data_IF_812749040934
#
_entry.id   IF_812749040934
#
_cell.length_a   1.000
_cell.length_b   1.000
_cell.length_c   1.000
_cell.angle_alpha   90.00
_cell.angle_beta   90.00
_cell.angle_gamma   90.00
#
_symmetry.space_group_name_H-M   'P 1'
#
loop_
_entity.id
_entity.type
_entity.pdbx_description
1 polymer ?
#
# COMPACT_ATOMS: atom_id res chain seq x y z
N UNK A 1 -4.48 -4.09 -27.48
CA UNK A 1 -3.33 -4.92 -27.19
C UNK A 1 -2.08 -4.00 -27.65
N UNK A 2 -1.92 -2.87 -28.39
CA UNK A 2 -1.07 -2.15 -28.50
C UNK A 2 -0.85 -1.59 -26.95
N UNK A 3 -1.54 -1.07 -26.16
CA UNK A 3 -1.81 -0.22 -25.20
C UNK A 3 -0.85 -1.01 -23.97
N UNK A 4 -0.69 -2.50 -24.05
CA UNK A 4 -0.42 -3.32 -22.98
C UNK A 4 1.07 -3.33 -23.27
N UNK A 5 1.59 -3.64 -24.87
CA UNK A 5 2.83 -3.83 -25.37
C UNK A 5 3.54 -2.39 -25.14
N UNK A 6 2.97 -1.34 -24.67
CA UNK A 6 3.43 0.19 -24.43
C UNK A 6 3.55 0.56 -22.90
N UNK A 7 2.62 -0.89 -22.00
CA UNK A 7 2.71 -0.28 -20.92
C UNK A 7 3.68 -1.06 -20.22
N UNK A 8 3.93 -2.47 -20.83
CA UNK A 8 5.41 -3.09 -20.57
C UNK A 8 6.93 -2.33 -20.97
N UNK A 9 6.71 -2.04 -22.23
CA UNK A 9 7.88 -1.29 -22.04
C UNK A 9 7.96 0.16 -21.43
N UNK A 10 7.15 0.60 -21.04
CA UNK A 10 7.61 1.20 -20.08
C UNK A 10 8.56 0.96 -18.58
N UNK A 11 7.40 0.00 -17.94
CA UNK A 11 8.31 -0.87 -16.89
C UNK A 11 9.71 -1.59 -17.32
N UNK A 12 9.88 -2.22 -18.40
CA UNK A 12 11.26 -2.26 -18.77
C UNK A 12 12.55 -0.94 -18.97
N UNK A 13 12.03 0.19 -19.19
CA UNK A 13 12.63 1.52 -19.58
C UNK A 13 13.05 1.60 -17.83
N UNK A 14 12.01 1.64 -17.38
CA UNK A 14 12.28 2.10 -15.67
C UNK A 14 13.34 0.75 -15.40
N UNK A 15 13.25 -0.02 -15.41
CA UNK A 15 14.13 -1.38 -14.58
C UNK A 15 15.42 -0.83 -15.22
N UNK A 16 15.35 -0.62 -16.69
CA UNK A 16 17.15 -0.05 -16.70
C UNK A 16 17.49 0.81 -16.74
N UNK A 17 16.83 2.08 -16.09
CA UNK A 17 17.15 3.14 -15.63
C UNK A 17 17.60 3.22 -14.26
N UNK A 18 16.92 2.19 -13.38
CA UNK A 18 17.38 1.51 -12.33
C UNK A 18 18.57 1.13 -12.16
N UNK A 19 18.81 -0.09 -13.45
CA UNK A 19 20.25 -0.72 -13.41
C UNK A 19 21.17 -0.11 -13.69
N UNK A 20 21.09 1.74 -14.30
CA UNK A 20 22.51 2.32 -14.79
C UNK A 20 22.40 3.30 -13.92
N UNK A 21 21.33 3.06 -12.70
CA UNK A 21 21.94 4.38 -11.74
C UNK A 21 21.38 3.95 -10.23
N UNK A 22 22.51 2.58 -10.05
CA UNK A 22 22.24 2.11 -8.73
C UNK A 22 22.16 2.90 -6.99
N UNK A 23 23.29 3.88 -7.31
CA UNK A 23 23.01 4.62 -5.88
C UNK A 23 21.47 5.66 -5.48
N UNK A 24 20.83 5.78 -7.10
CA UNK A 24 19.61 6.11 -6.45
C UNK A 24 18.40 5.20 -6.31
N UNK A 25 18.75 3.74 -7.08
CA UNK A 25 17.90 2.71 -6.29
C UNK A 25 17.46 2.36 -4.92
N UNK A 26 19.09 2.56 -4.73
CA UNK A 26 19.52 2.31 -3.27
C UNK A 26 18.65 3.41 -2.39
N UNK A 27 18.90 4.53 -2.74
CA UNK A 27 18.18 5.55 -2.59
C UNK A 27 16.60 5.77 -2.07
N UNK A 28 15.87 5.32 -3.03
CA UNK A 28 14.84 5.01 -3.78
C UNK A 28 14.04 4.04 -2.56
N UNK A 29 14.70 2.45 -2.19
CA UNK A 29 14.59 1.56 -1.23
C UNK A 29 14.27 1.76 0.34
N UNK A 30 15.14 3.48 0.85
CA UNK A 30 15.00 3.51 2.22
C UNK A 30 13.67 3.60 3.10
N UNK A 31 12.36 4.28 1.79
CA UNK A 31 11.35 4.47 2.65
C UNK A 31 11.08 3.34 3.00
N UNK A 32 11.16 2.28 1.83
CA UNK A 32 10.17 0.81 1.91
C UNK A 32 10.97 0.05 2.87
N UNK A 33 12.59 0.15 3.46
CA UNK A 33 13.09 -0.58 4.36
C UNK A 33 12.64 0.15 5.80
N UNK A 34 12.54 1.23 5.79
CA UNK A 34 12.08 2.05 7.20
C UNK A 34 10.91 1.96 7.46
N UNK A 35 9.59 1.99 6.49
CA UNK A 35 8.28 1.34 6.24
C UNK A 35 7.98 -0.24 7.30
N UNK A 36 9.13 -0.97 6.52
CA UNK A 36 9.29 -2.69 6.96
C UNK A 36 9.81 -2.54 8.09
N UNK A 37 10.81 -1.71 9.14
CA UNK A 37 11.14 -1.84 9.68
C UNK A 37 9.57 -1.59 10.74
N UNK A 38 9.43 -0.40 10.93
CA UNK A 38 7.96 -0.08 11.56
C UNK A 38 7.07 -1.44 11.96
N UNK A 39 6.67 -1.89 10.46
CA UNK A 39 5.22 -3.14 10.65
C UNK A 39 6.34 -4.09 11.33
N UNK A 40 7.48 -4.84 11.30
CA UNK A 40 7.87 -5.98 11.86
C UNK A 40 8.38 -5.28 13.56
N UNK A 41 8.46 -3.90 14.06
CA UNK A 41 8.35 -3.88 14.95
C UNK A 41 6.72 -3.96 15.97
N UNK A 42 5.87 -3.49 15.14
CA UNK A 42 4.20 -3.81 15.27
C UNK A 42 3.98 -5.10 15.55
N UNK A 43 4.20 -5.72 14.72
CA UNK A 43 3.75 -7.25 14.93
C UNK A 43 4.97 -8.23 15.40
N UNK A 44 5.81 -7.58 15.69
CA UNK A 44 6.89 -8.43 16.80
C UNK A 44 6.32 -7.83 18.69
N UNK A 45 5.61 -6.48 18.58
CA UNK A 45 5.00 -6.05 19.30
C UNK A 45 3.53 -6.91 19.88
N UNK A 46 2.92 -6.95 18.55
CA UNK A 46 1.56 -7.96 18.93
C UNK A 46 1.92 -9.86 18.80
N UNK A 47 3.01 -9.62 18.60
CA UNK A 47 3.50 -10.87 18.91
C UNK A 47 3.75 -10.89 20.81
N UNK A 48 4.11 -10.73 21.21
CA UNK A 48 4.65 -10.57 22.73
C UNK A 48 3.45 -9.75 23.41
N UNK A 49 3.07 -8.73 22.99
CA UNK A 49 1.85 -8.43 23.67
C UNK A 49 0.16 -8.52 23.77
N UNK A 50 0.00 -9.33 22.09
CA UNK A 50 -1.02 -9.68 21.97
C UNK A 50 -2.16 -10.22 23.40
N UNK A 51 -1.54 -11.34 23.60
CA UNK A 51 -2.06 -12.32 24.67
C UNK A 51 -2.53 -11.52 25.68
N UNK A 52 -1.42 -10.67 25.98
CA UNK A 52 -1.92 -9.91 27.13
C UNK A 52 -3.12 -8.69 26.90
N UNK A 53 -2.89 -8.22 25.67
CA UNK A 53 -3.68 -6.85 25.37
C UNK A 53 -5.70 -7.87 25.68
N UNK A 54 -5.11 -8.75 25.01
CA UNK A 54 -6.63 -9.56 24.77
C UNK A 54 -7.04 -9.85 25.87
N UNK A 55 -6.32 -10.68 27.17
CA UNK A 55 -6.62 -10.62 28.61
C UNK A 55 -7.28 -9.11 29.38
N UNK A 56 -6.14 -8.67 28.96
CA UNK A 56 -7.00 -6.97 29.57
C UNK A 56 -8.36 -6.27 28.78
N UNK A 57 -8.38 -6.75 27.41
CA UNK A 57 -9.81 -6.35 27.23
C UNK A 57 -10.66 -7.18 27.20
N UNK A 58 -10.78 -8.30 28.27
CA UNK A 58 -12.05 -9.30 28.29
C UNK A 58 -11.78 -9.82 30.16
N UNK A 59 -11.74 -8.43 30.67
CA UNK A 59 -11.94 -9.09 32.42
C UNK A 59 -13.20 -9.88 32.52
N UNK A 60 -14.76 -9.35 32.07
CA UNK A 60 -15.68 -10.72 31.86
C UNK A 60 -15.48 -11.83 31.52
N UNK A 61 -14.43 -12.46 30.96
CA UNK A 61 -14.32 -13.77 30.92
C UNK A 61 -13.35 -14.67 31.98
N UNK A 62 -12.88 -13.45 32.85
CA UNK A 62 -11.86 -14.08 33.84
C UNK A 62 -12.07 -15.15 34.94
N UNK A 63 -13.96 -15.55 34.80
CA UNK A 63 -14.34 -16.32 36.10
C UNK A 63 -14.48 -17.49 35.00
N UNK A 64 -14.44 -17.63 33.78
CA UNK A 64 -14.97 -18.88 32.77
C UNK A 64 -14.01 -19.61 33.02
N UNK A 65 -14.75 -21.39 33.19
CA UNK A 65 -14.18 -22.20 33.59
C UNK A 65 -13.56 -23.01 32.02
N UNK A 66 -12.54 -23.93 32.55
CA UNK A 66 -11.90 -24.44 31.33
C UNK A 66 -12.48 -25.43 30.63
N UNK A 67 -12.38 -25.58 29.06
CA UNK A 67 -11.71 -24.90 28.79
C UNK A 67 -12.07 -23.65 27.98
N UNK A 68 -13.01 -23.33 28.15
CA UNK A 68 -14.14 -22.28 27.79
C UNK A 68 -13.32 -20.33 27.35
N UNK A 69 -12.47 -20.18 28.50
CA UNK A 69 -11.93 -19.09 28.93
C UNK A 69 -10.51 -19.18 27.66
N UNK A 70 -10.05 -20.41 27.76
CA UNK A 70 -9.02 -20.25 26.71
C UNK A 70 -8.94 -20.74 25.31
N UNK A 71 -9.94 -21.01 24.92
CA UNK A 71 -10.68 -20.82 23.41
C UNK A 71 -10.97 -19.69 23.29
N UNK A 72 -11.68 -18.91 23.65
CA UNK A 72 -12.29 -17.91 23.31
C UNK A 72 -11.23 -16.40 23.66
N UNK A 73 -10.08 -16.73 24.14
CA UNK A 73 -9.40 -15.96 24.57
C UNK A 73 -7.94 -16.21 23.17
N UNK A 74 -7.55 -17.53 22.88
CA UNK A 74 -7.68 -17.78 21.91
C UNK A 74 -7.86 -17.52 20.80
N UNK A 75 -8.71 -17.68 20.34
CA UNK A 75 -9.24 -17.25 18.87
C UNK A 75 -9.52 -15.45 19.19
N UNK A 76 -9.57 -14.92 19.74
CA UNK A 76 -9.73 -13.45 19.74
C UNK A 76 -8.00 -13.18 19.49
N UNK A 77 -7.12 -13.62 20.35
CA UNK A 77 -5.69 -13.54 19.96
C UNK A 77 -5.47 -13.78 18.29
N UNK A 78 -6.01 -15.39 18.16
CA UNK A 78 -5.78 -15.58 16.50
C UNK A 78 -6.14 -13.94 15.61
N UNK A 79 -7.62 -13.80 15.88
CA UNK A 79 -8.62 -13.22 14.98
C UNK A 79 -7.41 -11.36 14.81
N UNK A 80 -7.14 -11.30 16.42
CA UNK A 80 -6.16 -10.05 16.23
C UNK A 80 -4.95 -9.85 15.17
N UNK A 81 -4.59 -11.44 15.48
CA UNK A 81 -3.31 -11.15 14.34
C UNK A 81 -3.45 -11.10 13.04
N UNK A 82 -4.22 -12.13 12.81
CA UNK A 82 -4.84 -12.29 10.99
C UNK A 82 -5.07 -10.49 10.76
N UNK A 83 -6.53 -9.44 11.62
CA UNK A 83 -6.51 -8.28 10.99
C UNK A 83 -5.21 -7.75 10.96
N UNK A 84 -4.16 -7.83 12.36
CA UNK A 84 -3.36 -7.16 12.09
C UNK A 84 -2.25 -7.15 11.10
N UNK A 85 -1.99 -8.89 10.36
CA UNK A 85 -1.11 -8.65 9.28
C UNK A 85 -2.22 -8.46 8.27
N UNK A 86 -3.32 -8.66 7.96
CA UNK A 86 -4.42 -8.22 7.02
C UNK A 86 -4.45 -6.51 6.90
N UNK A 87 -3.95 -6.05 7.95
CA UNK A 87 -4.25 -4.72 7.85
C UNK A 87 -2.57 -4.05 7.35
N UNK A 88 -2.00 -4.82 7.99
CA UNK A 88 -0.48 -4.73 7.58
C UNK A 88 -0.12 -4.63 6.25
N UNK A 89 -0.72 -5.55 5.75
CA UNK A 89 -0.40 -5.65 3.76
C UNK A 89 -1.22 -4.62 3.31
N UNK A 90 -2.17 -4.01 3.79
CA UNK A 90 -3.33 -2.89 3.05
C UNK A 90 -2.75 -1.98 3.24
N UNK A 91 -1.99 -1.45 4.29
CA UNK A 91 -1.27 -0.50 4.72
C UNK A 91 -0.02 0.12 4.53
N UNK A 92 1.35 -1.24 4.11
CA UNK A 92 2.63 -0.76 4.02
C UNK A 92 2.74 0.05 2.73
N UNK A 93 1.96 -0.77 1.40
CA UNK A 93 2.40 0.68 0.14
C UNK A 93 2.18 2.05 0.57
N UNK A 94 0.95 2.15 0.95
CA UNK A 94 0.42 4.06 1.20
C UNK A 94 1.50 3.83 2.27
N UNK A 95 1.65 4.01 3.81
CA UNK A 95 2.31 4.65 4.36
C UNK A 95 3.43 4.54 3.33
N UNK A 96 4.60 3.34 3.28
CA UNK A 96 5.91 3.88 2.31
C UNK A 96 5.63 4.77 1.13
N UNK A 97 4.66 5.09 0.69
CA UNK A 97 4.65 6.22 -0.02
C UNK A 97 4.53 7.32 0.52
N UNK A 98 3.87 7.33 1.64
CA UNK A 98 3.83 7.98 2.08
C UNK A 98 5.10 8.89 3.16
N UNK A 99 5.50 8.44 3.70
CA UNK A 99 7.07 8.28 4.21
C UNK A 99 7.87 8.32 3.32
N UNK A 100 7.73 7.48 2.15
CA UNK A 100 8.79 8.21 0.76
C UNK A 100 8.38 9.22 0.02
N UNK A 101 7.69 10.07 0.03
CA UNK A 101 6.73 11.26 -1.34
C UNK A 101 8.62 12.12 -1.29
N UNK A 102 8.91 12.51 -0.31
CA UNK A 102 10.26 13.73 -0.46
C UNK A 102 11.30 12.71 -1.31
N UNK A 103 11.40 11.40 -0.88
CA UNK A 103 12.62 10.34 -1.36
C UNK A 103 12.17 10.31 -3.35
N UNK A 104 10.66 9.85 -3.44
CA UNK A 104 10.21 9.44 -4.38
C UNK A 104 10.41 10.53 -5.61
N UNK A 105 9.46 11.64 -5.08
CA UNK A 105 9.78 13.21 -5.72
C UNK A 105 11.28 13.51 -6.24
N UNK A 106 12.31 13.46 -5.43
CA UNK A 106 13.52 13.49 -5.77
C UNK A 106 14.14 12.90 -6.81
N UNK A 107 13.63 11.45 -6.78
CA UNK A 107 13.86 10.67 -7.64
C UNK A 107 13.12 10.83 -9.22
N UNK A 108 11.93 11.17 -8.94
CA UNK A 108 11.02 11.54 -10.13
C UNK A 108 11.28 12.44 -11.46
N UNK A 109 11.83 13.45 -10.45
CA UNK A 109 12.96 14.82 -10.56
C UNK A 109 14.00 14.22 -11.70
N UNK A 110 14.76 13.38 -10.98
CA UNK A 110 15.86 12.80 -11.87
C UNK A 110 15.57 12.20 -13.16
N UNK A 111 14.80 11.86 -13.06
CA UNK A 111 13.74 10.52 -14.05
C UNK A 111 13.53 10.97 -15.59
N UNK A 112 12.97 12.49 -14.96
CA UNK A 112 12.42 13.81 -16.05
C UNK A 112 13.17 14.61 -16.62
N UNK A 113 14.47 14.79 -15.53
CA UNK A 113 15.88 15.57 -16.04
C UNK A 113 16.42 14.45 -17.18
N UNK A 114 16.90 13.12 -16.87
CA UNK A 114 17.24 12.52 -17.78
C UNK A 114 16.63 12.40 -19.51
N UNK A 115 15.07 12.02 -19.28
CA UNK A 115 14.09 11.98 -20.21
C UNK A 115 14.00 13.53 -20.95
N UNK A 116 13.80 14.32 -20.67
CA UNK A 116 13.44 15.90 -21.24
C UNK A 116 14.55 16.14 -22.07
N UNK A 117 14.09 16.64 -23.19
CA UNK A 117 14.96 16.64 -24.57
C UNK A 117 15.89 18.21 -23.76
N UNK A 118 14.75 19.02 -22.79
CA UNK A 118 15.59 20.51 -22.58
C UNK A 118 15.92 20.68 -21.14
N UNK A 119 15.83 19.84 -20.81
CA UNK A 119 15.75 19.91 -19.16
C UNK A 119 14.72 19.63 -17.86
N UNK A 120 14.01 20.87 -18.82
CA UNK A 120 12.85 21.06 -17.64
C UNK A 120 11.86 20.34 -17.11
N UNK A 121 12.07 20.50 -15.37
CA UNK A 121 10.89 19.43 -14.65
C UNK A 121 9.76 20.29 -14.13
N UNK A 122 8.85 19.19 -14.31
CA UNK A 122 7.55 19.76 -13.75
C UNK A 122 8.06 20.14 -12.31
N UNK A 123 7.45 20.92 -11.74
CA UNK A 123 7.60 21.34 -10.35
C UNK A 123 6.50 21.55 -9.36
N UNK A 124 5.87 20.85 -8.79
CA UNK A 124 4.23 21.00 -7.81
C UNK A 124 4.51 22.81 -7.78
N UNK A 125 5.39 23.20 -7.13
CA UNK A 125 5.44 24.66 -6.35
C UNK A 125 4.97 24.67 -4.88
N UNK A 126 4.60 24.02 -4.40
CA UNK A 126 3.64 23.56 -3.33
C UNK A 126 4.61 23.56 -1.79
N UNK A 127 4.43 23.76 -0.73
CA UNK A 127 5.41 23.39 0.21
C UNK A 127 5.13 22.20 0.81
N UNK A 128 6.53 21.46 0.80
CA UNK A 128 6.51 19.50 1.16
C UNK A 128 5.22 19.19 2.11
N UNK A 129 4.93 20.37 3.35
CA UNK A 129 3.97 19.86 4.23
C UNK A 129 2.10 19.46 2.90
N UNK A 130 1.86 20.63 2.45
CA UNK A 130 0.63 20.41 1.76
C UNK A 130 0.70 19.66 0.84
N UNK A 131 2.08 19.67 0.52
CA UNK A 131 1.84 17.67 -0.81
C UNK A 131 1.84 16.74 0.13
N UNK A 132 2.46 16.30 1.14
CA UNK A 132 2.45 15.20 2.64
C UNK A 132 1.21 15.23 2.68
N UNK A 133 0.54 16.73 3.06
CA UNK A 133 -1.30 16.33 3.50
C UNK A 133 -2.05 16.21 2.39
N UNK A 134 -2.16 16.57 0.99
CA UNK A 134 -2.56 16.21 -0.30
C UNK A 134 -2.30 14.78 -0.04
N UNK A 135 -1.58 14.24 -0.59
CA UNK A 135 -0.86 12.87 -0.81
C UNK A 135 -1.48 11.40 0.36
N UNK A 136 -1.72 12.34 1.75
CA UNK A 136 -1.94 11.28 2.54
C UNK A 136 -3.44 11.49 2.22
N UNK A 137 -3.90 12.75 2.37
CA UNK A 137 -5.54 12.33 1.66
C UNK A 137 -5.97 11.59 0.99
N UNK A 138 -5.43 11.82 -0.81
CA UNK A 138 -5.67 10.39 -1.51
C UNK A 138 -5.07 9.47 -1.33
N UNK A 139 -3.91 9.10 -0.67
CA UNK A 139 -3.93 7.77 -0.15
C UNK A 139 -4.55 7.05 0.44
N UNK A 140 -4.67 7.83 1.65
CA UNK A 140 -6.29 6.96 2.20
C UNK A 140 -7.52 7.15 1.69
N UNK A 141 -8.04 7.67 1.05
CA UNK A 141 -9.15 7.55 -0.07
C UNK A 141 -9.19 5.93 -0.80
N UNK A 142 -7.55 6.10 -1.56
CA UNK A 142 -7.20 4.61 -1.96
C UNK A 142 -7.36 3.46 -0.95
N UNK A 143 -6.42 4.14 -0.27
CA UNK A 143 -6.26 2.89 0.90
C UNK A 143 -8.28 2.00 1.30
N UNK A 144 -8.85 3.08 1.47
CA UNK A 144 -9.94 2.68 2.00
C UNK A 144 -10.79 2.43 0.81
N UNK A 145 -10.60 2.08 -0.11
CA UNK A 145 -11.42 1.66 -1.58
C UNK A 145 -10.61 0.30 -1.45
N UNK A 146 -9.57 0.00 -1.22
CA UNK A 146 -8.62 -1.06 -1.22
C UNK A 146 -9.29 -1.94 -0.51
N UNK A 147 -9.36 -1.15 0.82
CA UNK A 147 -9.72 -1.93 1.58
C UNK A 147 -11.23 -2.56 1.75
N UNK A 148 -12.10 -1.33 1.35
CA UNK A 148 -13.66 -2.39 0.80
C UNK A 148 -13.50 -3.40 0.39
N UNK A 149 -12.80 -3.18 -0.97
CA UNK A 149 -12.60 -4.06 -2.07
C UNK A 149 -12.13 -5.70 -1.78
N UNK A 150 -10.94 -5.37 -0.65
CA UNK A 150 -10.47 -6.67 -0.16
C UNK A 150 -11.74 -7.51 0.66
N UNK A 151 -11.65 -6.83 2.03
CA UNK A 151 -13.42 -7.33 2.88
C UNK A 151 -14.49 -7.71 1.59
N UNK A 152 -15.12 -6.99 0.83
CA UNK A 152 -16.00 -7.40 -0.37
C UNK A 152 -15.42 -8.96 -0.67
N UNK A 153 -13.94 -9.15 -1.50
CA UNK A 153 -13.76 -9.71 -2.26
C UNK A 153 -12.90 -11.34 -1.32
N UNK A 154 -12.69 -11.11 0.11
CA UNK A 154 -12.33 -11.86 0.85
C UNK A 154 -14.13 -12.45 1.50
N UNK A 155 -14.76 -11.79 1.46
CA UNK A 155 -16.10 -12.56 1.76
C UNK A 155 -16.69 -13.30 0.69
N UNK A 156 -16.65 -12.91 -0.55
CA UNK A 156 -17.00 -13.45 -1.75
C UNK A 156 -15.84 -14.96 -1.60
N UNK A 157 -14.81 -15.11 -1.42
CA UNK A 157 -14.07 -15.81 -1.71
C UNK A 157 -14.58 -17.63 -0.70
N UNK A 158 -15.43 -16.99 0.14
CA UNK A 158 -16.58 -18.20 0.72
C UNK A 158 -17.34 -18.73 0.14
N UNK A 159 -17.73 -17.54 -1.02
CA UNK A 159 -18.81 -19.06 -1.89
C UNK A 159 -18.19 -19.94 -2.88
N UNK A 160 -18.94 -21.12 -2.56
CA UNK A 160 -18.24 -22.50 -3.07
C UNK A 160 -18.16 -22.08 -4.57
N UNK A 161 -17.26 -22.57 -5.26
CA UNK A 161 -16.99 -22.70 -6.91
C UNK A 161 -16.50 -21.09 -6.83
N UNK A 162 -17.69 -20.44 -6.85
CA UNK A 162 -16.92 -18.74 -7.33
C UNK A 162 -16.04 -18.04 -6.71
N UNK A 163 -15.38 -18.16 -5.78
CA UNK A 163 -14.75 -17.56 -4.37
C UNK A 163 -13.37 -18.66 -4.79
N UNK A 164 -13.33 -19.73 -5.42
CA UNK A 164 -11.86 -20.39 -6.27
C UNK A 164 -11.85 -19.88 -7.86
N UNK A 165 -12.64 -19.65 -8.09
CA UNK A 165 -12.60 -19.28 -9.70
C UNK A 165 -12.68 -17.81 -9.89
N UNK A 166 -13.84 -17.00 -9.98
CA UNK A 166 -14.38 -15.97 -10.13
C UNK A 166 -13.54 -14.66 -9.66
N UNK A 167 -13.37 -15.19 -8.13
CA UNK A 167 -12.63 -13.84 -7.10
C UNK A 167 -11.58 -13.76 -7.65
N UNK A 168 -10.67 -14.63 -7.34
CA UNK A 168 -9.06 -14.39 -7.47
C UNK A 168 -9.16 -13.77 -8.89
N UNK A 169 -10.08 -14.05 -10.08
CA UNK A 169 -9.64 -13.18 -11.06
C UNK A 169 -9.34 -11.66 -11.23
N UNK A 170 -10.94 -11.23 -10.14
CA UNK A 170 -11.32 -9.79 -10.17
C UNK A 170 -10.23 -9.60 -8.96
N UNK A 171 -9.79 -9.98 -8.27
CA UNK A 171 -9.19 -9.27 -7.41
C UNK A 171 -7.40 -9.11 -8.02
N UNK A 172 -6.95 -9.92 -8.75
CA UNK A 172 -5.91 -9.69 -9.64
C UNK A 172 -6.39 -8.14 -10.49
N UNK A 173 -7.14 -8.11 -11.06
CA UNK A 173 -7.80 -6.24 -11.73
C UNK A 173 -8.13 -5.31 -11.08
N UNK A 174 -8.84 -5.89 -9.61
CA UNK A 174 -8.77 -5.10 -8.70
C UNK A 174 -7.30 -4.44 -8.11
N UNK A 175 -6.74 -5.22 -7.54
CA UNK A 175 -5.52 -4.92 -7.10
C UNK A 175 -4.36 -4.47 -8.36
N UNK A 176 -3.98 -4.85 -9.70
CA UNK A 176 -3.91 -4.31 -10.86
C UNK A 176 -3.95 -2.58 -10.96
N UNK A 177 -5.67 -2.36 -11.06
CA UNK A 177 -5.81 -1.44 -10.76
C UNK A 177 -5.18 0.10 -9.73
N UNK A 178 -5.42 -0.27 -8.49
CA UNK A 178 -4.62 0.23 -7.58
C UNK A 178 -2.83 0.12 -7.67
N UNK A 179 -2.69 -0.91 -7.81
CA UNK A 179 -1.28 -0.68 -8.17
C UNK A 179 -0.89 0.26 -8.77
N UNK A 180 -1.39 0.74 -10.23
CA UNK A 180 -0.96 1.55 -11.21
C UNK A 180 -1.47 2.93 -11.50
N UNK A 181 -2.66 3.14 -10.36
CA UNK A 181 -3.13 4.35 -9.49
C UNK A 181 -1.77 4.93 -8.65
N UNK A 182 -1.44 4.41 -7.68
CA UNK A 182 -0.76 4.15 -6.66
C UNK A 182 1.09 4.47 -7.13
N UNK A 183 1.36 3.93 -8.43
CA UNK A 183 2.60 4.22 -9.33
C UNK A 183 2.31 5.35 -9.94
N UNK A 184 1.60 5.97 -10.27
CA UNK A 184 1.51 7.16 -11.43
C UNK A 184 1.21 7.82 -10.72
N UNK A 185 0.64 8.17 -9.07
CA UNK A 185 0.55 9.25 -8.68
C UNK A 185 1.67 10.16 -8.40
N UNK A 186 2.85 9.59 -7.98
CA UNK A 186 3.75 10.61 -7.52
C UNK A 186 4.23 11.50 -8.64
N UNK A 187 4.35 10.71 -10.23
CA UNK A 187 4.03 11.91 -11.32
C UNK A 187 3.16 12.67 -11.82
N UNK A 188 1.73 12.07 -11.43
CA UNK A 188 1.10 12.86 -11.75
C UNK A 188 0.98 14.07 -10.85
N UNK A 189 0.91 13.92 -8.88
CA UNK A 189 1.01 15.05 -8.50
C UNK A 189 1.62 16.18 -8.88
N UNK A 190 2.83 16.10 -9.08
CA UNK A 190 4.05 16.87 -9.63
C UNK A 190 2.98 17.60 -10.71
N UNK A 191 2.44 17.46 -11.43
CA UNK A 191 1.89 18.23 -12.51
C UNK A 191 0.17 18.36 -12.08
N UNK A 192 -0.22 18.52 -10.57
CA UNK A 192 -1.16 19.00 -9.92
C UNK A 192 -2.41 18.36 -10.28
N UNK A 193 -2.52 16.69 -11.14
CA UNK A 193 -3.40 15.90 -11.27
C UNK A 193 -4.09 15.49 -10.22
N UNK A 194 -5.48 15.77 -9.58
CA UNK A 194 -5.75 15.25 -8.30
C UNK A 194 -6.23 14.12 -8.62
N UNK A 195 -6.67 13.56 -7.25
CA UNK A 195 -7.79 11.98 -7.38
C UNK A 195 -8.46 11.85 -8.43
N UNK A 196 -9.19 12.95 -8.61
CA UNK A 196 -10.87 12.73 -9.14
C UNK A 196 -10.39 12.75 -10.84
N UNK A 197 -9.61 13.63 -11.30
CA UNK A 197 -8.61 13.21 -12.67
C UNK A 197 -8.32 11.97 -13.00
N UNK A 198 -7.08 11.89 -11.91
CA UNK A 198 -6.36 10.66 -12.26
C UNK A 198 -7.22 9.66 -12.63
N UNK A 199 -8.26 9.29 -11.70
CA UNK A 199 -8.91 8.26 -11.97
C UNK A 199 -10.07 7.83 -13.54
N UNK A 200 -10.16 9.53 -13.68
CA UNK A 200 -11.00 9.67 -15.17
C UNK A 200 -9.64 8.99 -16.48
N UNK A 201 -8.69 9.29 -16.21
CA UNK A 201 -7.21 8.86 -17.10
C UNK A 201 -7.26 7.80 -16.99
N UNK A 202 -7.40 6.24 -16.01
CA UNK A 202 -7.15 5.40 -15.69
C UNK A 202 -8.45 4.34 -16.26
N UNK A 203 -9.53 5.28 -16.45
CA UNK A 203 -10.79 4.62 -16.88
C UNK A 203 -10.57 3.81 -18.42
#
# INVERSE_FOLDING_TARGET
MRDLGTGFRYLLKGQRWVARHGKQYEFGLIPGLITLVLYVAALVALAIWGEAFVSWSTPFADDWSSPWQGLFRGFLTAVLFALGLLLSVITFTAVTLLIGQPFYESLSEKVDRDVSPDGTVPVSGLPLWRELLISARDSLRIVLRAALWGVLLFALGFIPVLGQTVVPVIGVFVTGFFLTEELTAVALQRRRVELPERLTLLR
#
